data_IF_753649631006
#
_entry.id   IF_753649631006
#
_cell.length_a   1.000
_cell.length_b   1.000
_cell.length_c   1.000
_cell.angle_alpha   90.00
_cell.angle_beta   90.00
_cell.angle_gamma   90.00
#
_symmetry.space_group_name_H-M   'P 1'
#
loop_
_entity.id
_entity.type
_entity.pdbx_description
1 polymer ?
#
# COMPACT_ATOMS: atom_id res chain seq x y z
N UNK A 1 5.13 -30.36 4.23
CA UNK A 1 4.44 -29.22 5.56
C UNK A 1 4.98 -27.88 6.37
N UNK A 2 6.04 -28.61 6.27
CA UNK A 2 6.81 -27.40 7.54
C UNK A 2 7.06 -26.05 5.98
N UNK A 3 7.60 -25.92 5.06
CA UNK A 3 7.43 -25.08 4.46
C UNK A 3 5.94 -24.43 4.23
N UNK A 4 4.89 -25.28 4.24
CA UNK A 4 3.31 -24.54 4.03
C UNK A 4 3.44 -23.60 5.51
N UNK A 5 4.17 -24.15 6.67
CA UNK A 5 3.44 -23.32 7.72
C UNK A 5 4.68 -21.94 7.86
N UNK A 6 5.94 -21.90 6.98
CA UNK A 6 6.45 -21.30 6.98
C UNK A 6 5.72 -20.13 5.95
N UNK A 7 5.25 -20.86 4.69
CA UNK A 7 4.83 -19.69 3.96
C UNK A 7 3.27 -19.30 4.50
N UNK A 8 2.52 -19.58 5.24
CA UNK A 8 1.73 -18.92 5.78
C UNK A 8 1.65 -17.60 6.96
N UNK A 9 2.89 -18.26 7.64
CA UNK A 9 3.45 -16.83 8.69
C UNK A 9 3.96 -15.77 7.71
N UNK A 10 4.72 -15.60 6.59
CA UNK A 10 5.16 -14.71 5.51
C UNK A 10 3.83 -14.09 4.91
N UNK A 11 3.03 -14.61 4.90
CA UNK A 11 1.50 -14.16 3.92
C UNK A 11 0.61 -13.90 5.28
N UNK A 12 0.92 -14.06 6.51
CA UNK A 12 0.52 -13.24 7.35
C UNK A 12 1.40 -11.96 7.72
N UNK A 13 2.16 -12.19 7.84
CA UNK A 13 2.76 -11.09 8.12
C UNK A 13 3.43 -9.88 7.27
N UNK A 14 3.40 -10.45 5.76
CA UNK A 14 2.93 -9.68 4.77
C UNK A 14 1.32 -8.85 4.62
N UNK A 15 0.45 -9.42 5.10
CA UNK A 15 -1.12 -9.14 5.36
C UNK A 15 -1.28 -7.98 6.23
N UNK A 16 -0.74 -8.46 7.18
CA UNK A 16 -0.59 -7.30 8.56
C UNK A 16 0.37 -6.22 7.92
N UNK A 17 1.74 -6.20 7.78
CA UNK A 17 2.51 -5.11 7.37
C UNK A 17 2.13 -4.03 6.55
N UNK A 18 1.09 -4.22 5.35
CA UNK A 18 1.54 -4.28 4.21
C UNK A 18 0.29 -2.94 4.21
N UNK A 19 -0.93 -3.33 5.33
CA UNK A 19 -2.12 -2.08 5.52
C UNK A 19 -1.54 -1.28 6.49
N UNK A 20 -0.50 -1.51 7.35
CA UNK A 20 -0.07 -0.89 8.63
C UNK A 20 1.16 0.27 8.27
N UNK A 21 1.47 1.30 8.41
CA UNK A 21 2.62 2.03 8.20
C UNK A 21 3.51 1.79 8.59
N UNK A 22 4.18 0.58 8.52
CA UNK A 22 4.99 0.35 9.14
C UNK A 22 6.26 -0.80 8.31
N UNK A 23 6.14 -0.84 6.92
CA UNK A 23 6.52 -0.90 5.95
C UNK A 23 7.14 -2.56 5.89
N UNK A 24 6.43 -3.20 5.04
CA UNK A 24 6.17 -5.08 4.96
C UNK A 24 8.02 -5.50 4.42
N UNK A 25 8.20 -4.19 3.52
CA UNK A 25 9.39 -4.64 3.19
C UNK A 25 10.24 -5.46 4.16
N UNK A 26 10.26 -4.29 5.15
CA UNK A 26 11.45 -4.27 6.50
C UNK A 26 11.05 -5.76 7.15
N UNK A 27 9.72 -6.22 7.39
CA UNK A 27 9.38 -6.72 8.28
C UNK A 27 10.04 -8.25 7.38
N UNK A 28 9.61 -8.22 5.66
CA UNK A 28 9.96 -9.84 5.07
C UNK A 28 11.51 -9.66 5.03
N UNK A 29 12.06 -8.31 5.05
CA UNK A 29 13.64 -9.00 5.18
C UNK A 29 14.10 -9.67 6.45
N UNK A 30 13.72 -8.95 7.42
CA UNK A 30 13.96 -9.52 9.38
C UNK A 30 13.59 -10.66 9.04
N UNK A 31 11.84 -11.33 9.00
CA UNK A 31 11.65 -12.64 8.92
C UNK A 31 12.42 -13.67 8.01
N UNK A 32 13.33 -13.42 6.98
CA UNK A 32 13.73 -14.36 6.13
C UNK A 32 15.03 -14.67 6.89
N UNK A 33 15.90 -13.62 7.70
CA UNK A 33 16.76 -13.69 8.42
C UNK A 33 16.72 -14.89 9.69
N UNK A 34 15.66 -15.21 10.20
CA UNK A 34 15.14 -15.66 11.05
C UNK A 34 14.37 -17.32 10.57
N UNK A 35 13.27 -16.77 9.57
CA UNK A 35 12.52 -18.45 9.15
C UNK A 35 12.79 -18.38 7.41
N UNK A 36 13.60 -19.14 7.24
CA UNK A 36 14.21 -19.21 5.44
C UNK A 36 12.97 -20.35 4.94
N UNK A 37 12.68 -19.94 3.78
CA UNK A 37 12.14 -21.22 2.83
C UNK A 37 13.25 -21.61 2.33
N UNK A 38 12.85 -23.21 1.76
CA UNK A 38 14.25 -23.79 1.06
C UNK A 38 13.89 -23.84 -0.08
N UNK A 39 13.91 -22.77 -0.66
CA UNK A 39 13.63 -21.97 -2.29
C UNK A 39 15.06 -21.40 -2.92
N UNK A 40 14.82 -21.45 -4.29
CA UNK A 40 15.95 -20.50 -4.97
C UNK A 40 14.97 -19.38 -4.82
N UNK A 41 16.53 -18.01 -4.92
CA UNK A 41 16.54 -16.79 -4.42
C UNK A 41 15.23 -16.01 -5.26
N UNK A 42 15.47 -16.48 -7.23
CA UNK A 42 14.54 -16.28 -7.78
C UNK A 42 12.93 -16.78 -7.58
N UNK A 43 12.70 -17.56 -6.72
CA UNK A 43 10.92 -18.07 -6.47
C UNK A 43 10.89 -17.63 -5.21
N UNK A 44 11.83 -17.37 -4.21
CA UNK A 44 11.80 -16.37 -3.19
C UNK A 44 11.13 -14.95 -3.77
N UNK A 45 11.57 -14.34 -4.47
CA UNK A 45 11.22 -13.14 -5.02
C UNK A 45 10.09 -12.96 -5.81
N UNK A 46 9.55 -14.19 -6.34
CA UNK A 46 8.21 -14.43 -7.20
C UNK A 46 7.42 -14.89 -5.86
N UNK A 47 7.57 -15.11 -5.07
CA UNK A 47 6.93 -15.75 -3.95
C UNK A 47 6.25 -14.29 -3.11
N UNK A 48 7.48 -13.76 -2.75
CA UNK A 48 7.08 -12.28 -2.04
C UNK A 48 5.98 -11.39 -2.95
N UNK A 49 6.16 -11.31 -4.08
CA UNK A 49 5.22 -10.68 -4.93
C UNK A 49 3.84 -11.17 -5.14
N UNK A 50 3.52 -12.49 -5.31
CA UNK A 50 2.56 -12.97 -4.88
C UNK A 50 1.84 -12.83 -3.56
N UNK A 51 2.39 -12.63 -2.82
CA UNK A 51 1.61 -12.70 -1.75
C UNK A 51 1.15 -10.97 -1.14
N UNK A 52 1.72 -10.55 -1.33
CA UNK A 52 1.94 -9.04 -1.76
C UNK A 52 0.40 -8.66 -2.63
N UNK A 53 0.33 -9.35 -3.84
CA UNK A 53 -0.86 -9.47 -4.88
C UNK A 53 -2.18 -9.95 -3.96
N UNK A 54 -1.76 -11.03 -2.86
CA UNK A 54 -2.70 -11.81 -2.16
C UNK A 54 -3.36 -10.30 -0.78
N UNK A 55 -3.04 -9.60 -0.52
CA UNK A 55 -3.57 -8.53 0.28
C UNK A 55 -3.68 -7.35 -0.50
N UNK A 56 -3.56 -6.88 -2.00
CA UNK A 56 -4.12 -5.95 -2.45
C UNK A 56 -5.07 -6.40 -3.11
N UNK A 57 -5.88 -8.07 -3.25
CA UNK A 57 -7.39 -8.63 -3.43
C UNK A 57 -7.84 -8.17 -2.35
N UNK A 58 -7.22 -8.17 -0.87
CA UNK A 58 -8.53 -7.73 0.33
C UNK A 58 -8.83 -6.88 0.24
N UNK A 59 -7.91 -5.56 -0.50
CA UNK A 59 -8.31 -4.71 0.03
C UNK A 59 -9.73 -4.59 -1.35
N UNK A 60 -9.12 -4.72 -2.62
CA UNK A 60 -10.28 -4.75 -3.60
C UNK A 60 -11.78 -5.78 -3.11
N UNK A 61 -11.62 -6.56 -2.62
CA UNK A 61 -12.77 -7.16 -2.00
C UNK A 61 -13.32 -6.61 -0.83
N UNK A 62 -12.83 -5.93 -0.10
CA UNK A 62 -13.40 -5.35 0.75
C UNK A 62 -13.84 -3.70 0.13
N UNK A 63 -13.13 -3.34 -0.54
CA UNK A 63 -13.77 -1.87 -1.30
C UNK A 63 -14.19 -2.20 -2.52
N UNK A 64 -14.44 -3.26 -2.33
CA UNK A 64 -15.52 -3.72 -3.88
C UNK A 64 -16.76 -2.46 -4.88
N UNK A 65 -17.54 -2.26 -3.78
CA UNK A 65 -18.45 -1.36 -4.28
C UNK A 65 -18.03 -0.24 -3.87
N UNK A 66 -16.95 0.54 -3.49
CA UNK A 66 -16.16 1.94 -3.42
C UNK A 66 -15.33 1.82 -5.04
N UNK A 67 -15.03 0.88 -5.07
CA UNK A 67 -13.69 0.88 -6.39
C UNK A 67 -14.61 0.40 -7.88
N UNK A 68 -15.42 -0.48 -8.06
CA UNK A 68 -16.22 -1.00 -9.11
C UNK A 68 -17.69 0.12 -9.11
N UNK A 69 -17.93 0.37 -10.62
CA UNK A 69 -19.27 1.34 -10.78
C UNK A 69 -20.45 0.40 -11.67
N UNK A 70 -20.21 -1.08 -10.86
CA UNK A 70 -20.55 -2.07 -11.13
C UNK A 70 -21.07 -2.95 -10.22
N UNK A 71 -22.45 -2.95 -9.65
CA UNK A 71 -22.58 -3.89 -8.11
C UNK A 71 -22.73 -5.36 -8.96
N UNK A 72 -21.90 -5.99 -9.16
CA UNK A 72 -21.94 -7.62 -9.24
C UNK A 72 -22.54 -8.90 -8.33
N UNK A 73 -23.14 -8.35 -6.63
CA UNK A 73 -23.60 -8.38 -6.25
C UNK A 73 -24.74 -8.94 -6.00
N UNK A 74 -25.67 -10.32 -6.17
CA UNK A 74 -27.04 -10.59 -5.73
C UNK A 74 -27.94 -9.49 -5.21
N UNK A 75 -27.27 -9.17 -4.27
CA UNK A 75 -27.87 -7.67 -3.07
C UNK A 75 -28.41 -6.48 -3.73
N UNK A 76 -27.50 -6.07 -4.90
CA UNK A 76 -27.75 -5.30 -5.85
C UNK A 76 -28.90 -4.66 -6.20
N UNK A 77 -30.20 -5.73 -6.86
CA UNK A 77 -31.01 -5.38 -7.14
C UNK A 77 -31.94 -4.74 -6.61
N UNK A 78 -31.75 -4.44 -5.23
CA UNK A 78 -33.19 -4.20 -4.41
C UNK A 78 -32.63 -2.54 -3.91
N UNK A 79 -31.18 -2.10 -4.08
CA UNK A 79 -30.69 -0.93 -3.75
C UNK A 79 -29.99 0.05 -5.04
N UNK A 80 -30.82 0.83 -5.39
CA UNK A 80 -30.69 1.95 -6.65
C UNK A 80 -29.64 2.98 -6.17
N UNK A 81 -28.35 2.89 -6.09
CA UNK A 81 -27.47 4.23 -6.76
C UNK A 81 -26.06 3.94 -6.81
N UNK A 82 -25.38 2.98 -7.14
CA UNK A 82 -23.90 3.46 -7.15
C UNK A 82 -23.44 4.58 -7.82
N UNK A 83 -22.83 5.57 -7.18
CA UNK A 83 -22.24 7.09 -7.81
C UNK A 83 -21.66 6.78 -8.88
N UNK A 84 -22.28 6.06 -9.96
CA UNK A 84 -20.63 6.15 -10.94
C UNK A 84 -19.70 7.60 -11.07
N UNK A 85 -20.23 8.44 -11.20
CA UNK A 85 -19.39 10.17 -11.48
C UNK A 85 -18.28 9.52 -10.32
N UNK A 86 -19.13 9.49 -9.04
CA UNK A 86 -17.51 9.73 -8.24
C UNK A 86 -17.16 8.70 -8.06
N UNK A 87 -17.25 7.51 -8.38
CA UNK A 87 -15.80 6.32 -8.64
C UNK A 87 -15.00 6.32 -9.73
N UNK A 88 -15.85 7.22 -11.15
CA UNK A 88 -15.06 7.99 -12.24
C UNK A 88 -14.02 8.95 -11.87
N UNK A 89 -14.41 9.84 -10.73
CA UNK A 89 -13.50 10.67 -10.38
C UNK A 89 -12.88 10.13 -9.67
N UNK A 90 -13.23 9.37 -8.31
CA UNK A 90 -12.36 8.55 -7.47
C UNK A 90 -10.86 8.42 -8.48
N UNK A 91 -11.28 7.51 -9.59
CA UNK A 91 -10.33 6.89 -10.91
C UNK A 91 -9.06 8.22 -11.14
N UNK A 92 -10.01 9.14 -11.51
CA UNK A 92 -9.33 10.05 -11.92
C UNK A 92 -8.33 10.69 -11.24
N UNK A 93 -8.50 10.87 -9.51
CA UNK A 93 -7.70 11.05 -8.87
C UNK A 93 -6.41 10.28 -8.17
N UNK A 94 -7.00 9.07 -8.20
CA UNK A 94 -5.93 8.01 -8.17
C UNK A 94 -4.62 8.43 -9.68
N UNK A 95 -4.92 7.64 -10.63
CA UNK A 95 -4.49 8.29 -11.71
C UNK A 95 -3.23 9.84 -11.46
N UNK A 96 -4.20 11.16 -10.97
CA UNK A 96 -3.38 11.56 -10.74
C UNK A 96 -2.35 11.99 -9.61
N UNK A 97 -2.77 11.20 -8.23
CA UNK A 97 -1.78 10.78 -7.40
C UNK A 97 -0.54 9.99 -8.07
N UNK A 98 -0.91 8.59 -8.92
CA UNK A 98 0.38 7.66 -9.10
C UNK A 98 1.00 8.40 -9.76
N UNK A 99 0.79 9.31 -10.76
CA UNK A 99 1.93 10.31 -11.67
C UNK A 99 2.99 10.79 -11.42
N UNK A 100 3.04 11.67 -10.23
CA UNK A 100 4.39 11.73 -9.63
C UNK A 100 5.39 10.35 -9.00
N UNK A 101 4.74 9.53 -9.01
CA UNK A 101 5.52 8.17 -8.31
C UNK A 101 5.97 7.46 -9.86
N UNK A 102 5.24 7.61 -10.63
CA UNK A 102 5.17 6.42 -12.01
C UNK A 102 6.56 7.25 -12.72
N UNK A 103 6.39 8.68 -12.79
CA UNK A 103 7.51 9.57 -13.59
C UNK A 103 8.88 9.64 -13.22
N UNK A 104 9.03 9.55 -11.40
CA UNK A 104 10.29 9.31 -10.58
C UNK A 104 10.38 8.16 -10.82
N UNK A 105 9.57 7.04 -10.40
CA UNK A 105 10.16 5.71 -10.16
C UNK A 105 10.65 4.73 -11.15
N UNK A 106 10.05 4.99 -11.98
CA UNK A 106 10.02 4.28 -13.46
C UNK A 106 11.88 4.44 -14.16
N UNK A 107 12.22 6.02 -14.51
CA UNK A 107 13.52 6.22 -14.78
C UNK A 107 14.28 6.12 -13.57
N UNK A 108 14.17 5.69 -11.96
CA UNK A 108 14.95 5.85 -11.37
C UNK A 108 15.39 4.77 -10.59
N UNK A 109 14.56 3.28 -10.68
CA UNK A 109 14.25 2.46 -10.13
C UNK A 109 15.24 1.24 -9.80
N UNK A 110 16.17 0.99 -10.85
CA UNK A 110 17.54 0.15 -10.41
C UNK A 110 18.76 1.38 -9.23
N UNK A 111 18.44 2.65 -9.74
CA UNK A 111 19.15 3.12 -8.88
C UNK A 111 19.00 3.39 -7.33
N UNK A 112 17.38 3.72 -7.40
CA UNK A 112 16.88 3.22 -5.69
C UNK A 112 17.34 2.18 -5.01
N UNK A 113 16.97 0.87 -5.80
CA UNK A 113 16.82 -0.36 -5.43
C UNK A 113 18.20 -0.22 -4.93
N UNK A 114 19.71 0.02 -5.37
CA UNK A 114 20.88 -0.28 -5.73
C UNK A 114 21.04 0.99 -4.15
N UNK A 115 20.75 1.88 -4.15
CA UNK A 115 20.72 2.86 -2.95
C UNK A 115 20.18 2.89 -1.69
N UNK A 116 19.15 2.51 -1.86
CA UNK A 116 17.99 2.51 -0.64
C UNK A 116 17.69 0.76 -0.18
N UNK A 117 17.70 -0.04 -0.82
CA UNK A 117 17.54 -1.75 -0.37
C UNK A 117 18.17 -2.31 -0.04
N UNK A 118 18.60 -1.86 1.16
CA UNK A 118 19.60 -2.13 2.43
C UNK A 118 18.67 -1.90 3.82
N UNK A 119 19.60 -3.29 4.75
CA UNK A 119 18.88 -2.89 6.37
C UNK A 119 19.11 -1.59 6.61
N UNK A 120 20.21 -0.90 6.50
CA UNK A 120 20.32 0.30 7.32
C UNK A 120 19.05 1.12 7.04
N UNK A 121 19.21 1.37 5.19
CA UNK A 121 18.63 2.96 4.88
C UNK A 121 17.13 2.50 5.22
N UNK A 122 16.56 1.09 5.27
CA UNK A 122 15.20 0.57 5.95
C UNK A 122 14.98 0.82 7.34
N UNK A 123 15.37 0.69 8.01
CA UNK A 123 15.73 1.02 9.78
C UNK A 123 15.64 2.40 9.61
N UNK A 124 16.65 3.45 8.97
CA UNK A 124 16.38 4.71 9.16
C UNK A 124 15.24 5.54 8.93
N UNK A 125 14.61 5.25 7.18
CA UNK A 125 13.57 4.97 6.90
C UNK A 125 12.20 5.22 8.02
N UNK A 126 12.48 3.79 8.90
CA UNK A 126 11.52 3.38 9.79
C UNK A 126 11.31 4.34 10.71
N UNK A 127 12.60 4.59 11.42
CA UNK A 127 12.68 6.23 12.99
C UNK A 127 12.38 6.91 12.22
N UNK A 128 12.94 7.78 11.11
CA UNK A 128 12.34 8.66 10.24
C UNK A 128 11.09 9.20 10.45
N UNK A 129 10.38 7.80 9.66
CA UNK A 129 8.96 8.27 9.71
C UNK A 129 8.38 7.84 10.63
N UNK A 130 8.59 7.11 11.25
CA UNK A 130 7.84 7.06 12.75
C UNK A 130 7.82 8.31 13.65
N UNK A 131 8.81 9.02 13.76
CA UNK A 131 9.31 10.08 14.55
C UNK A 131 8.24 11.38 13.96
N UNK A 132 8.05 11.46 11.97
CA UNK A 132 7.70 11.96 11.62
C UNK A 132 5.88 11.88 11.70
N UNK A 133 5.61 10.71 11.78
CA UNK A 133 4.06 10.17 12.50
C UNK A 133 3.57 11.28 14.07
N UNK A 134 4.50 11.14 14.47
CA UNK A 134 4.63 11.38 16.29
C UNK A 134 4.58 13.08 15.99
N UNK A 135 5.32 13.76 15.48
CA UNK A 135 5.73 14.75 15.01
C UNK A 135 4.35 15.86 14.19
N UNK A 136 3.66 14.88 13.63
CA UNK A 136 2.14 15.07 12.38
C UNK A 136 1.24 15.13 13.10
N UNK A 137 0.96 13.79 14.37
CA UNK A 137 0.13 13.60 15.16
C UNK A 137 -0.13 14.86 16.25
N UNK A 138 0.82 15.50 17.41
CA UNK A 138 1.18 16.24 17.71
C UNK A 138 1.00 17.79 17.47
N UNK A 139 1.57 17.60 16.31
CA UNK A 139 1.23 19.25 15.69
C UNK A 139 -0.40 19.45 15.43
N UNK A 140 -0.92 17.89 15.37
CA UNK A 140 -2.54 18.12 14.51
C UNK A 140 -3.28 18.32 16.12
N UNK A 141 -2.67 18.04 17.18
CA UNK A 141 -3.86 17.63 18.29
C UNK A 141 -4.66 19.44 18.34
N UNK A 142 -5.80 19.16 18.38
CA UNK A 142 -6.83 20.43 18.37
C UNK A 142 -6.86 21.20 17.03
N UNK A 143 -6.49 20.26 15.59
CA UNK A 143 -6.69 21.13 14.54
C UNK A 143 -7.95 20.13 13.85
N UNK A 144 -8.85 21.56 12.92
CA UNK A 144 -9.87 20.52 12.61
C UNK A 144 -9.46 19.94 11.34
N UNK A 145 -9.63 18.61 10.39
CA UNK A 145 -9.54 18.09 9.29
C UNK A 145 -9.92 18.71 8.16
N UNK A 146 -9.26 19.06 7.11
CA UNK A 146 -10.21 20.38 6.11
C UNK A 146 -10.63 18.97 5.44
N UNK A 147 -10.21 17.80 4.83
CA UNK A 147 -10.52 16.91 4.11
C UNK A 147 -11.06 15.88 5.24
N UNK A 148 -12.42 15.24 4.99
CA UNK A 148 -12.59 14.63 6.04
C UNK A 148 -13.65 12.85 5.06
N UNK A 149 -13.17 13.05 3.56
CA UNK A 149 -14.15 12.32 3.00
C UNK A 149 -13.17 12.39 1.09
N UNK A 150 -13.25 10.79 0.92
CA UNK A 150 -12.14 10.78 -0.23
C UNK A 150 -13.06 11.96 -1.19
N UNK A 151 -13.73 12.24 -1.44
CA UNK A 151 -15.02 12.84 -1.98
C UNK A 151 -14.46 14.26 -2.30
N UNK A 152 -14.28 14.71 -0.93
CA UNK A 152 -13.16 16.28 -0.97
C UNK A 152 -12.18 16.31 -1.76
N UNK A 153 -11.59 15.06 -2.03
CA UNK A 153 -9.90 15.77 -2.46
C UNK A 153 -10.18 16.24 -3.93
N UNK A 154 -9.35 17.11 -4.06
CA UNK A 154 -9.11 18.11 -5.44
C UNK A 154 -7.68 17.47 -6.18
N UNK A 155 -8.04 17.76 -7.42
CA UNK A 155 -6.79 17.73 -8.03
C UNK A 155 -5.31 17.93 -7.46
N UNK A 156 -5.19 19.10 -6.46
CA UNK A 156 -4.06 19.63 -6.17
C UNK A 156 -3.37 18.63 -4.98
N UNK A 157 -5.02 18.22 -3.95
CA UNK A 157 -4.59 17.39 -2.89
C UNK A 157 -3.89 16.11 -3.43
N UNK A 158 -4.28 15.77 -4.38
CA UNK A 158 -4.31 13.82 -5.21
C UNK A 158 -2.93 13.99 -5.72
N UNK A 159 -1.77 15.84 -6.54
CA UNK A 159 -0.41 15.79 -6.66
C UNK A 159 0.23 15.64 -5.49
N UNK A 160 -0.10 16.69 -4.25
CA UNK A 160 0.46 16.25 -3.07
C UNK A 160 0.82 15.27 -2.70
N UNK A 161 -0.52 14.51 -2.57
CA UNK A 161 -0.13 12.94 -2.37
C UNK A 161 0.85 12.04 -2.73
N UNK A 162 0.61 12.09 -4.17
CA UNK A 162 1.41 11.65 -4.99
C UNK A 162 2.74 11.86 -5.00
N UNK A 163 3.20 12.96 -4.70
CA UNK A 163 4.87 13.72 -3.99
C UNK A 163 5.37 13.07 -3.09
N UNK A 164 4.14 12.71 -1.75
CA UNK A 164 4.67 11.83 -0.56
C UNK A 164 4.56 10.65 -0.84
N UNK A 165 4.52 9.85 -2.11
CA UNK A 165 4.83 8.72 -2.73
C UNK A 165 6.06 8.03 -3.22
N UNK A 166 6.94 9.15 -3.93
CA UNK A 166 7.68 9.51 -4.32
C UNK A 166 9.19 9.07 -3.07
#
# INVERSE_FOLDING_TARGET
>A
MIEVLKAILFGIVEGITEWLPISSTGHMILLNEFVHLDVSPAFYEMFEVVIQFGAILAVILLFWKKIFPFDLSMRARREKRVNRKEIWRMWGMILISTLPAVVVGLPFDDLFTALFYNSICVATALIVFGIGFLWIENRNVGRKPRITSIRQIDGKTAVIIGLFQV
#
